data_IF_799128185791
#
_entry.id   IF_799128185791
#
_cell.length_a   1.000
_cell.length_b   1.000
_cell.length_c   1.000
_cell.angle_alpha   90.00
_cell.angle_beta   90.00
_cell.angle_gamma   90.00
#
_symmetry.space_group_name_H-M   'P 1'
#
loop_
_entity.id
_entity.type
_entity.pdbx_description
1 polymer ?
#
# COMPACT_ATOMS: atom_id res chain seq x y z
N UNK A 1 6.17 9.00 -0.25
CA UNK A 1 5.93 8.19 0.58
C UNK A 1 7.29 7.69 0.58
N UNK A 2 8.29 7.48 1.59
CA UNK A 2 9.77 7.12 1.67
C UNK A 2 9.79 5.58 1.42
N UNK A 3 10.23 4.95 0.32
CA UNK A 3 10.50 3.82 -0.20
C UNK A 3 12.06 3.16 -0.45
N UNK A 4 12.40 1.71 0.46
CA UNK A 4 13.91 1.26 0.50
C UNK A 4 13.83 0.83 -0.93
N UNK A 5 15.01 0.89 -1.30
CA UNK A 5 15.57 -0.10 -2.72
C UNK A 5 16.60 -1.25 -1.98
N UNK A 6 15.65 -1.98 -2.28
CA UNK A 6 16.36 -3.47 -1.66
C UNK A 6 17.09 -3.75 -3.04
N UNK A 7 18.50 -4.66 -2.54
CA UNK A 7 19.23 -5.41 -3.42
C UNK A 7 19.60 -6.62 -3.00
N UNK A 8 19.48 -7.82 -4.20
CA UNK A 8 19.22 -7.27 -5.33
C UNK A 8 18.21 -6.72 -5.93
N UNK A 9 17.82 -5.64 -7.35
CA UNK A 9 16.94 -4.79 -7.69
C UNK A 9 15.53 -6.45 -7.60
N UNK A 10 15.52 -7.55 -8.05
CA UNK A 10 15.08 -8.28 -8.42
C UNK A 10 14.17 -8.94 -6.82
N UNK A 11 14.28 -8.05 -6.18
CA UNK A 11 13.63 -8.10 -5.37
C UNK A 11 12.80 -6.99 -4.67
N UNK A 12 12.65 -5.94 -5.34
CA UNK A 12 12.50 -4.68 -5.24
C UNK A 12 10.47 -5.04 -5.61
N UNK A 13 9.69 -5.45 -5.33
CA UNK A 13 8.47 -5.90 -5.66
C UNK A 13 7.29 -4.62 -4.90
N UNK A 14 7.91 -3.77 -4.03
CA UNK A 14 6.67 -2.74 -3.79
C UNK A 14 6.52 -1.43 -3.94
N UNK A 15 8.03 -0.65 -5.10
CA UNK A 15 7.81 0.86 -5.22
C UNK A 15 6.99 0.46 -6.14
N UNK A 16 5.90 0.64 -6.01
CA UNK A 16 4.78 0.93 -7.22
C UNK A 16 4.37 2.56 -7.50
N UNK A 17 4.59 2.63 -8.84
CA UNK A 17 3.59 3.97 -9.09
C UNK A 17 2.23 3.63 -9.16
N UNK A 18 1.82 4.75 -8.86
CA UNK A 18 -0.28 4.17 -8.76
C UNK A 18 -0.32 5.87 -9.85
N UNK A 19 -0.93 5.09 -10.79
CA UNK A 19 -1.69 6.37 -12.12
C UNK A 19 -3.06 5.58 -11.51
N UNK A 20 -3.87 7.40 -11.84
CA UNK A 20 -5.34 7.39 -11.85
C UNK A 20 -5.18 8.18 -13.21
N UNK A 21 -6.39 6.99 -14.19
CA UNK A 21 -6.94 7.80 -15.43
C UNK A 21 -8.18 7.66 -15.29
N UNK A 22 -8.37 9.55 -15.55
CA UNK A 22 -9.89 10.18 -15.23
C UNK A 22 -10.87 9.77 -16.01
N UNK A 23 -10.65 9.28 -17.03
CA UNK A 23 -11.69 9.19 -18.59
C UNK A 23 -12.20 7.57 -18.14
N UNK A 24 -11.14 6.63 -17.98
CA UNK A 24 -11.84 5.22 -17.35
C UNK A 24 -11.84 4.75 -15.87
N UNK A 25 -12.02 6.44 -15.23
CA UNK A 25 -12.03 6.46 -13.45
C UNK A 25 -11.01 4.71 -13.24
N UNK A 26 -10.02 4.85 -13.45
CA UNK A 26 -8.96 3.06 -13.38
C UNK A 26 -8.07 3.99 -12.91
N UNK A 27 -7.48 3.02 -11.27
CA UNK A 27 -6.45 2.96 -10.52
C UNK A 27 -5.56 1.99 -11.05
N UNK A 28 -4.52 2.59 -11.82
CA UNK A 28 -3.24 1.29 -11.90
C UNK A 28 -2.12 1.47 -10.78
N UNK A 29 -2.02 0.37 -10.55
CA UNK A 29 -1.04 -0.31 -9.19
C UNK A 29 -0.06 -1.01 -10.08
N UNK A 30 0.92 -0.76 -9.91
CA UNK A 30 1.87 -2.19 -10.10
C UNK A 30 2.03 -3.19 -9.18
N UNK A 31 2.66 -3.54 -8.39
CA UNK A 31 2.54 -4.49 -7.28
C UNK A 31 2.36 -4.12 -5.87
N UNK A 32 2.00 -2.80 -5.39
CA UNK A 32 1.99 -2.50 -4.02
C UNK A 32 0.38 -3.25 -3.49
N UNK A 33 -0.84 -3.72 -4.54
CA UNK A 33 -1.99 -3.79 -4.08
C UNK A 33 -2.42 -4.87 -5.60
N UNK A 34 -2.58 -6.14 -5.09
CA UNK A 34 -2.84 -7.53 -5.73
C UNK A 34 -4.34 -7.77 -5.73
N UNK A 35 -5.00 -7.96 -7.20
CA UNK A 35 -6.68 -8.36 -7.09
C UNK A 35 -7.06 -10.12 -7.23
N UNK A 36 -7.37 -10.56 -6.56
CA UNK A 36 -7.10 -12.17 -6.11
C UNK A 36 -8.32 -12.23 -6.68
N UNK A 37 -9.17 -12.37 -8.06
CA UNK A 37 -10.34 -12.36 -8.52
C UNK A 37 -10.59 -13.94 -8.73
N UNK A 38 -9.69 -14.83 -8.72
CA UNK A 38 -9.78 -16.63 -8.28
C UNK A 38 -8.65 -17.14 -8.07
N UNK A 39 -7.87 -16.97 -6.78
CA UNK A 39 -7.19 -17.12 -6.16
C UNK A 39 -6.53 -18.83 -6.26
N UNK A 40 -5.96 -19.30 -6.99
CA UNK A 40 -5.64 -21.03 -6.69
C UNK A 40 -5.47 -21.42 -5.23
N UNK A 41 -5.77 -22.61 -4.87
CA UNK A 41 -5.95 -23.04 -3.81
C UNK A 41 -5.15 -23.13 -3.10
N UNK A 42 -3.75 -23.10 -3.14
CA UNK A 42 -2.89 -22.72 -2.08
C UNK A 42 -3.24 -21.12 -1.28
N UNK A 43 -3.14 -19.94 -2.77
CA UNK A 43 -3.54 -18.88 -2.05
C UNK A 43 -4.67 -18.71 -1.00
N UNK A 44 -5.81 -19.90 -1.09
CA UNK A 44 -6.93 -19.85 -0.84
C UNK A 44 -6.93 -20.39 0.85
N UNK A 45 -5.71 -21.70 0.93
CA UNK A 45 -5.05 -21.68 2.05
C UNK A 45 -4.55 -20.25 3.45
N UNK A 46 -4.05 -19.53 2.49
CA UNK A 46 -3.14 -18.54 3.48
C UNK A 46 -4.32 -17.23 3.25
N UNK A 47 -5.57 -17.64 3.12
CA UNK A 47 -6.32 -16.69 3.32
C UNK A 47 -6.97 -15.93 2.45
N UNK A 48 -6.64 -15.64 1.08
CA UNK A 48 -6.98 -14.82 -0.10
C UNK A 48 -8.80 -15.39 -0.29
N UNK A 49 -9.15 -14.54 -0.23
CA UNK A 49 -10.79 -14.93 -0.62
C UNK A 49 -10.95 -14.38 -2.73
N UNK A 50 -12.30 -15.18 -3.18
CA UNK A 50 -12.32 -14.88 -4.78
C UNK A 50 -12.79 -13.35 -3.97
N UNK A 51 -12.42 -12.48 -5.55
CA UNK A 51 -12.76 -11.20 -5.39
C UNK A 51 -11.80 -10.37 -4.31
N UNK A 52 -10.51 -10.75 -3.74
CA UNK A 52 -10.38 -9.68 -2.45
C UNK A 52 -9.28 -8.82 -3.04
N UNK A 53 -8.83 -7.79 -2.34
CA UNK A 53 -7.49 -7.13 -2.42
C UNK A 53 -6.86 -7.33 -1.41
N UNK A 54 -5.84 -7.45 -1.39
CA UNK A 54 -4.55 -7.24 -0.55
C UNK A 54 -3.32 -6.55 -0.88
N UNK A 55 -2.77 -6.16 0.15
CA UNK A 55 -1.44 -5.85 -0.21
C UNK A 55 -0.64 -6.66 -0.74
N UNK A 56 0.42 -6.59 -1.00
CA UNK A 56 1.76 -7.51 -1.30
C UNK A 56 2.49 -7.72 -0.56
N UNK A 57 2.97 -8.96 -0.30
CA UNK A 57 3.66 -9.84 0.87
C UNK A 57 4.76 -8.75 1.35
N UNK A 58 5.21 -8.39 0.46
CA UNK A 58 6.89 -7.55 0.84
C UNK A 58 6.41 -6.28 1.72
N UNK A 59 5.34 -5.83 2.15
CA UNK A 59 4.78 -4.93 3.01
C UNK A 59 5.61 -5.75 4.18
N UNK A 60 5.44 -6.55 4.73
CA UNK A 60 5.84 -7.58 5.86
C UNK A 60 7.63 -7.28 6.11
N UNK A 61 8.19 -7.17 5.06
CA UNK A 61 9.84 -6.69 4.94
C UNK A 61 10.50 -6.09 4.87
N UNK A 62 10.20 -5.85 3.12
CA UNK A 62 11.14 -4.83 2.72
C UNK A 62 10.78 -3.73 1.56
N UNK A 63 9.23 -3.70 2.00
CA UNK A 63 8.06 -2.64 0.93
C UNK A 63 8.46 -1.32 1.77
N UNK A 64 8.81 -1.46 3.01
CA UNK A 64 8.61 0.40 3.75
C UNK A 64 10.20 0.33 4.32
N UNK A 65 11.09 1.51 4.74
CA UNK A 65 11.99 1.75 5.32
C UNK A 65 11.69 1.04 6.73
N UNK A 66 13.19 0.35 7.41
CA UNK A 66 12.89 0.08 8.76
C UNK A 66 12.60 1.18 9.78
N UNK A 67 11.97 2.03 9.29
CA UNK A 67 11.49 2.96 10.36
C UNK A 67 10.46 2.66 10.76
N UNK A 68 10.19 3.14 12.39
CA UNK A 68 9.07 2.76 13.01
C UNK A 68 7.78 3.67 12.56
N UNK A 69 8.19 5.03 11.46
CA UNK A 69 7.77 5.85 11.09
C UNK A 69 6.45 5.58 9.45
N UNK A 70 7.39 4.54 8.92
CA UNK A 70 7.25 4.31 7.57
C UNK A 70 5.89 3.37 7.46
N UNK A 71 5.27 2.63 8.17
CA UNK A 71 3.82 2.25 8.26
C UNK A 71 2.94 3.21 8.16
N UNK A 72 3.13 4.08 9.07
CA UNK A 72 1.84 4.91 9.51
C UNK A 72 2.06 5.97 7.82
N UNK A 73 3.48 6.34 7.39
CA UNK A 73 3.57 7.52 6.60
C UNK A 73 3.04 6.73 5.51
N UNK A 74 2.90 5.06 5.01
CA UNK A 74 2.24 4.84 4.05
C UNK A 74 0.88 4.94 3.91
N UNK A 75 0.25 3.93 5.07
CA UNK A 75 -0.89 4.14 5.22
C UNK A 75 -1.86 5.87 5.45
N UNK A 76 -1.08 6.96 5.63
CA UNK A 76 -1.24 8.33 5.84
C UNK A 76 -1.36 8.53 3.65
N UNK A 77 -0.87 8.53 3.58
CA UNK A 77 -0.16 8.81 1.99
C UNK A 77 -1.60 7.83 1.50
N UNK A 78 -1.55 7.00 1.71
CA UNK A 78 -2.90 5.99 0.66
C UNK A 78 -4.33 6.41 1.39
N UNK A 79 -4.27 7.63 2.52
CA UNK A 79 -6.03 7.69 2.85
C UNK A 79 -5.77 9.12 2.73
N UNK A 80 -4.73 9.85 2.19
CA UNK A 80 -4.83 11.38 1.21
C UNK A 80 -5.13 10.51 -0.42
N UNK A 81 -4.61 9.76 -0.78
CA UNK A 81 -4.70 9.14 -2.00
C UNK A 81 -6.46 8.98 -2.42
N UNK A 82 -6.88 8.19 -1.38
CA UNK A 82 -8.24 7.49 -1.79
C UNK A 82 -8.84 8.80 -1.44
N UNK A 83 -8.60 10.07 -0.39
CA UNK A 83 -9.73 10.95 -0.50
C UNK A 83 -9.50 12.31 -1.81
N UNK A 84 -8.31 12.04 -2.40
CA UNK A 84 -7.94 12.73 -3.64
C UNK A 84 -8.69 12.45 -5.10
N UNK A 85 -8.50 11.07 -5.06
CA UNK A 85 -8.95 10.09 -6.08
C UNK A 85 -10.12 9.50 -6.68
N UNK A 86 -10.90 9.47 -7.42
CA UNK A 86 -12.63 8.79 -7.17
C UNK A 86 -12.51 8.02 -7.88
N UNK A 87 -11.45 6.90 -8.12
CA UNK A 87 -11.43 5.33 -9.08
C UNK A 87 -12.77 4.42 -8.57
N UNK A 88 -13.05 4.13 -9.99
CA UNK A 88 -14.14 2.85 -9.56
C UNK A 88 -13.49 1.94 -9.96
N UNK A 89 -12.69 1.76 -10.61
CA UNK A 89 -11.74 -0.03 -11.02
C UNK A 89 -10.36 0.08 -10.85
N UNK A 90 -10.02 -0.89 -10.53
CA UNK A 90 -7.95 -0.69 -10.19
C UNK A 90 -7.89 -1.78 -10.98
N UNK A 91 -6.56 -1.73 -12.31
CA UNK A 91 -5.61 -2.69 -12.50
C UNK A 91 -4.67 -2.80 -11.90
N UNK A 92 -4.58 -4.02 -11.21
CA UNK A 92 -2.91 -4.35 -10.49
C UNK A 92 -1.98 -5.08 -11.43
N UNK A 93 -1.02 -5.03 -11.12
CA UNK A 93 0.42 -5.83 -12.03
C UNK A 93 -0.17 -7.01 -12.07
N UNK A 94 -0.74 -7.72 -10.56
CA UNK A 94 -1.31 -9.15 -10.51
C UNK A 94 -2.23 -9.78 -10.21
N UNK A 95 -2.19 -10.79 -10.61
CA UNK A 95 -3.91 -11.55 -10.50
C UNK A 95 -5.07 -11.04 -11.60
N UNK A 96 -5.04 -9.69 -11.31
CA UNK A 96 -5.87 -9.12 -12.65
C UNK A 96 -6.77 -7.68 -12.28
N UNK A 97 -8.09 -7.12 -12.72
CA UNK A 97 -8.52 -6.48 -12.83
C UNK A 97 -9.68 -6.27 -12.53
N UNK A 98 -10.12 -5.65 -11.49
CA UNK A 98 -11.51 -5.53 -10.63
C UNK A 98 -12.20 -4.22 -11.12
N UNK A 99 -13.49 -4.90 -11.65
CA UNK A 99 -14.45 -3.50 -12.66
C UNK A 99 -15.11 -3.27 -11.28
N UNK A 100 -15.34 -2.24 -10.70
CA UNK A 100 -16.41 -1.47 -10.14
C UNK A 100 -16.13 -1.54 -8.92
N UNK A 101 -16.66 -0.69 -7.67
CA UNK A 101 -16.55 -0.46 -6.45
C UNK A 101 -14.65 -0.63 -5.79
N UNK A 102 -13.61 -0.41 -6.95
CA UNK A 102 -12.63 -0.74 -6.33
C UNK A 102 -12.11 -0.02 -5.18
N UNK A 103 -12.89 1.51 -5.48
CA UNK A 103 -12.61 2.96 -4.33
C UNK A 103 -12.89 2.04 -3.01
N UNK A 104 -14.04 1.63 -2.41
CA UNK A 104 -15.04 1.49 -1.46
C UNK A 104 -13.69 0.31 -0.85
N UNK A 105 -13.35 -1.14 -1.48
CA UNK A 105 -12.66 -2.16 -1.69
C UNK A 105 -10.93 -1.97 -0.77
N UNK A 106 -10.74 -1.19 -1.43
CA UNK A 106 -8.77 -0.65 -1.62
C UNK A 106 -9.46 0.28 0.36
N UNK A 107 -10.50 1.13 0.24
CA UNK A 107 -10.92 1.95 1.68
C UNK A 107 -10.71 0.50 2.80
N UNK A 108 -11.35 -0.39 2.36
CA UNK A 108 -11.50 -1.24 3.23
C UNK A 108 -10.40 -2.20 3.58
N UNK A 109 -9.78 -2.34 2.59
CA UNK A 109 -8.50 -3.33 2.74
C UNK A 109 -7.54 -1.93 3.45
N UNK A 110 -7.34 -0.83 3.33
CA UNK A 110 -6.73 -0.34 4.32
C UNK A 110 -6.89 0.13 5.90
N UNK A 111 -8.18 0.01 5.54
CA UNK A 111 -8.97 0.30 7.19
C UNK A 111 -9.20 -1.60 8.06
N UNK A 112 -8.80 -2.09 7.10
CA UNK A 112 -8.79 -3.59 7.96
C UNK A 112 -6.69 -4.19 8.44
N UNK A 113 -6.13 -3.34 7.51
CA UNK A 113 -4.45 -2.95 7.19
C UNK A 113 -4.16 -2.63 8.65
N UNK A 114 -4.91 -1.36 9.59
CA UNK A 114 -4.34 -0.41 10.66
C UNK A 114 -3.63 -1.62 11.74
N UNK A 115 -4.28 -3.09 12.14
CA UNK A 115 -3.07 -3.91 13.13
C UNK A 115 -1.79 -4.29 12.21
N UNK A 116 -1.63 -4.07 10.82
CA UNK A 116 -0.65 -4.49 10.53
C UNK A 116 0.24 -3.59 10.27
N UNK A 117 0.01 -2.34 10.19
CA UNK A 117 0.90 -0.96 10.50
C UNK A 117 1.49 -0.69 11.64
N UNK A 118 0.39 -0.80 13.11
CA UNK A 118 1.14 -1.06 14.71
C UNK A 118 1.69 -1.85 14.25
N UNK A 119 2.02 -3.46 14.02
CA UNK A 119 2.94 -4.60 14.14
C UNK A 119 4.41 -4.75 13.52
N UNK A 120 4.37 -3.45 12.38
CA UNK A 120 5.00 -2.89 11.56
C UNK A 120 5.95 -1.84 12.17
N UNK A 121 5.39 -1.23 12.61
CA UNK A 121 6.28 0.03 13.76
C UNK A 121 6.38 -0.45 14.69
N UNK A 122 5.98 -1.29 15.35
CA UNK A 122 6.63 -1.58 16.68
C UNK A 122 7.93 -2.84 16.43
N UNK A 123 7.85 -3.64 15.71
CA UNK A 123 9.07 -4.54 14.85
C UNK A 123 9.95 -3.57 14.48
N UNK A 124 9.90 -2.62 13.68
CA UNK A 124 11.11 -2.12 13.50
C UNK A 124 11.57 -0.80 14.26
N UNK A 125 10.61 -0.35 15.57
CA UNK A 125 10.89 0.29 16.72
C UNK A 125 12.58 -0.55 17.79
N UNK A 126 11.69 -1.74 17.31
CA UNK A 126 12.68 -2.89 18.55
C UNK A 126 14.13 -3.02 17.79
N UNK A 127 13.94 -2.89 16.60
CA UNK A 127 15.18 -3.51 15.91
C UNK A 127 15.99 -1.89 15.87
N UNK A 128 15.30 -1.10 15.75
CA UNK A 128 16.45 0.53 15.29
C UNK A 128 15.79 1.58 17.00
N UNK A 129 16.02 1.61 17.91
CA UNK A 129 14.93 2.46 18.93
C UNK A 129 16.06 4.03 19.19
N UNK A 130 16.57 3.66 18.23
CA UNK A 130 17.13 5.65 18.02
C UNK A 130 16.19 6.24 16.70
N UNK A 131 15.55 5.77 16.14
CA UNK A 131 14.77 6.31 15.17
C UNK A 131 13.04 6.71 15.94
N UNK A 132 12.94 6.40 17.11
CA UNK A 132 11.44 6.50 17.03
C UNK A 132 11.01 8.38 17.00
N UNK A 133 10.51 8.79 15.95
CA UNK A 133 9.51 9.98 16.47
C UNK A 133 8.59 9.64 17.00
N UNK A 134 8.10 10.45 18.11
CA UNK A 134 6.56 10.22 18.99
C UNK A 134 5.50 10.38 17.92
N UNK A 135 4.12 9.42 17.94
CA UNK A 135 3.39 9.39 17.18
C UNK A 135 2.81 10.12 16.97
N UNK A 136 2.60 11.91 18.13
CA UNK A 136 2.30 12.64 17.80
C UNK A 136 2.75 13.86 17.18
N UNK A 137 4.04 13.47 16.55
CA UNK A 137 4.83 14.26 15.75
C UNK A 137 5.09 13.65 14.63
N UNK A 138 4.42 12.98 13.61
CA UNK A 138 4.42 13.17 12.53
C UNK A 138 4.62 14.36 11.95
N UNK A 139 5.34 14.66 11.05
CA UNK A 139 5.22 15.92 10.24
C UNK A 139 4.32 15.86 9.44
N UNK A 140 3.06 16.89 9.38
CA UNK A 140 2.45 17.00 8.02
C UNK A 140 3.19 16.85 7.36
N UNK A 141 3.05 16.18 6.31
CA UNK A 141 3.83 16.21 5.07
C UNK A 141 3.14 17.09 3.81
N UNK A 142 3.71 18.92 4.37
CA UNK A 142 3.35 19.74 3.11
C UNK A 142 4.40 19.53 2.26
N UNK A 143 2.87 18.70 1.03
CA UNK A 143 3.63 18.96 -0.33
C UNK A 143 2.89 19.95 -0.85
N UNK A 144 3.89 21.03 0.05
CA UNK A 144 3.79 22.26 -0.78
C UNK A 144 3.88 22.21 -2.65
N UNK A 145 3.05 22.61 -2.78
CA UNK A 145 3.20 22.69 -4.27
C UNK A 145 4.03 21.92 -5.47
N UNK A 146 3.00 21.34 -6.07
CA UNK A 146 4.03 21.18 -7.90
C UNK A 146 4.44 19.59 -8.59
N UNK A 147 3.59 19.50 -8.96
CA UNK A 147 3.72 18.99 -10.96
C UNK A 147 3.52 17.69 -10.45
N UNK A 148 2.83 17.26 -10.53
CA UNK A 148 2.04 15.96 -11.92
C UNK A 148 1.44 16.38 -12.82
N UNK A 149 1.23 16.80 -13.56
CA UNK A 149 0.51 17.15 -14.82
C UNK A 149 -0.25 15.55 -15.24
#
# INVERSE_FOLDING_TARGET
AEFVNPQPESTNHFVSVFVYHPASRTLHVDDTIMYAEKPGFLLKLFGYKDGALAFHPSIKNSGLYPTSDAPYLFRDWMRKLLKDWPFENICCAHLGVKMGGAHVDVTTLLNNAESLFVKLSEKNRKKNPGDAIPPDNHPNMNVSDNECG
#
